data_IF_312773578306
#
_entry.id   IF_312773578306
#
_cell.length_a   1.000
_cell.length_b   1.000
_cell.length_c   1.000
_cell.angle_alpha   90.00
_cell.angle_beta   90.00
_cell.angle_gamma   90.00
#
_symmetry.space_group_name_H-M   'P 1'
#
loop_
_entity.id
_entity.type
_entity.pdbx_description
1 polymer ?
#
# COMPACT_ATOMS: atom_id res chain seq x y z
N UNK A 1 8.24 28.93 28.50
CA UNK A 1 7.91 29.61 27.52
C UNK A 1 8.25 28.97 26.04
N UNK A 2 7.04 28.52 25.52
CA UNK A 2 7.70 27.39 24.58
C UNK A 2 7.62 28.02 23.51
N UNK A 3 7.98 27.85 22.48
CA UNK A 3 8.28 28.80 20.95
C UNK A 3 7.43 27.85 20.34
N UNK A 4 6.51 28.48 19.41
CA UNK A 4 5.75 27.91 18.35
C UNK A 4 6.33 27.34 17.68
N UNK A 5 5.91 25.75 17.37
CA UNK A 5 6.76 24.94 16.07
C UNK A 5 5.81 25.42 14.57
N UNK A 6 6.28 25.77 13.84
CA UNK A 6 5.28 25.64 12.59
C UNK A 6 5.09 24.43 12.19
N UNK A 7 3.46 23.96 12.18
CA UNK A 7 2.63 22.73 11.66
C UNK A 7 2.77 22.92 10.05
N UNK A 8 3.55 21.87 9.54
CA UNK A 8 3.24 21.76 8.09
C UNK A 8 2.33 20.82 7.93
N UNK A 9 1.05 21.32 7.34
CA UNK A 9 0.08 20.49 7.22
C UNK A 9 0.12 19.53 5.71
N UNK A 10 0.30 18.40 5.90
CA UNK A 10 0.40 17.76 4.61
C UNK A 10 -0.89 17.07 3.92
N UNK A 11 -1.51 17.97 3.75
CA UNK A 11 -2.52 17.85 2.23
C UNK A 11 -2.20 16.67 1.37
N UNK A 12 -3.40 16.13 1.03
CA UNK A 12 -3.37 14.99 -0.12
C UNK A 12 -2.17 14.63 -0.87
N UNK A 13 -1.62 13.51 -0.55
CA UNK A 13 -0.19 13.30 -0.84
C UNK A 13 -1.11 12.60 -2.24
N UNK A 14 -1.11 13.22 -3.67
CA UNK A 14 -1.19 12.81 -4.81
C UNK A 14 -0.17 11.74 -5.48
N UNK A 15 0.15 10.56 -5.74
CA UNK A 15 0.95 10.16 -6.44
C UNK A 15 0.42 10.55 -7.81
N UNK A 16 1.40 11.24 -8.10
CA UNK A 16 1.04 11.84 -10.22
C UNK A 16 2.22 10.96 -10.75
N UNK A 17 1.58 9.94 -10.89
CA UNK A 17 1.55 8.94 -12.31
C UNK A 17 0.82 9.83 -13.24
N UNK A 18 2.27 10.75 -14.38
CA UNK A 18 1.97 11.57 -15.01
C UNK A 18 1.30 10.86 -16.38
N UNK A 19 0.16 10.50 -16.65
CA UNK A 19 -0.48 9.86 -18.16
C UNK A 19 0.06 11.22 -19.15
N UNK A 20 0.40 11.07 -19.88
CA UNK A 20 0.83 11.34 -21.50
C UNK A 20 0.21 10.41 -21.81
N UNK A 21 -0.62 10.32 -23.10
CA UNK A 21 -1.33 9.41 -23.69
C UNK A 21 0.20 8.99 -25.10
N UNK A 22 1.00 9.55 -25.01
CA UNK A 22 1.68 8.85 -26.05
C UNK A 22 3.61 8.92 -25.77
N UNK A 23 3.58 8.37 -24.37
CA UNK A 23 5.47 8.41 -24.22
C UNK A 23 5.07 6.55 -23.42
N UNK A 24 5.67 5.97 -23.58
CA UNK A 24 5.92 4.28 -23.27
C UNK A 24 6.52 4.99 -21.54
N UNK A 25 6.20 5.33 -20.61
CA UNK A 25 6.27 5.73 -19.34
C UNK A 25 7.05 4.42 -18.85
N UNK A 26 7.97 4.57 -17.95
CA UNK A 26 9.22 3.75 -17.67
C UNK A 26 8.52 3.20 -16.23
N UNK A 27 8.64 1.71 -15.83
CA UNK A 27 8.06 1.01 -14.42
C UNK A 27 9.34 2.10 -13.70
N UNK A 28 8.79 1.80 -12.39
CA UNK A 28 9.18 2.45 -11.10
C UNK A 28 10.46 2.18 -11.28
N UNK A 29 11.55 3.00 -10.13
CA UNK A 29 13.12 2.66 -10.05
C UNK A 29 13.20 1.55 -9.10
N UNK A 30 14.09 0.83 -9.63
CA UNK A 30 15.05 -0.20 -9.02
C UNK A 30 15.56 0.46 -7.70
N UNK A 31 15.28 0.35 -5.85
CA UNK A 31 15.71 0.76 -5.09
C UNK A 31 17.07 -0.06 -5.08
N UNK A 32 17.92 1.09 -4.58
CA UNK A 32 19.17 0.78 -4.16
C UNK A 32 19.61 -0.23 -3.07
N UNK A 33 20.14 -1.74 -3.25
CA UNK A 33 20.09 -2.65 -2.00
C UNK A 33 21.06 -1.98 -0.92
N UNK A 34 20.29 -1.99 0.02
CA UNK A 34 21.53 -1.90 1.34
C UNK A 34 22.34 -2.99 1.63
N UNK A 35 23.49 -2.82 2.02
CA UNK A 35 24.76 -3.78 1.71
C UNK A 35 24.40 -4.50 3.11
N UNK A 36 24.35 -5.79 2.86
CA UNK A 36 24.36 -6.91 3.80
C UNK A 36 25.27 -6.00 5.41
N UNK A 37 26.40 -5.66 4.64
CA UNK A 37 27.61 -5.25 5.67
C UNK A 37 27.30 -3.98 6.63
N UNK A 38 26.88 -2.93 5.93
CA UNK A 38 26.27 -2.32 6.40
C UNK A 38 24.56 -2.48 7.42
N UNK A 39 24.04 -3.01 6.96
CA UNK A 39 22.91 -3.44 7.46
C UNK A 39 23.51 -4.63 8.69
N UNK A 40 24.50 -4.50 9.38
CA UNK A 40 24.16 -4.89 10.58
C UNK A 40 22.42 -4.32 11.11
N UNK A 41 22.06 -5.47 10.82
CA UNK A 41 20.27 -5.70 11.26
C UNK A 41 20.27 -5.20 12.69
N UNK A 42 20.77 -4.28 13.68
CA UNK A 42 19.89 -3.62 14.58
C UNK A 42 18.76 -3.42 13.82
N UNK A 43 18.05 -4.75 13.91
CA UNK A 43 16.71 -4.53 14.52
C UNK A 43 16.49 -3.55 15.89
N UNK A 44 16.34 -2.30 15.39
CA UNK A 44 16.03 -1.23 16.68
C UNK A 44 15.78 -2.08 17.30
N UNK A 45 15.35 -2.27 18.89
CA UNK A 45 14.51 -2.72 19.84
C UNK A 45 12.62 -1.95 19.31
N UNK A 46 12.64 -0.86 18.46
CA UNK A 46 11.87 0.09 17.86
C UNK A 46 11.03 -1.49 16.88
N UNK A 47 9.57 -0.37 16.41
CA UNK A 47 8.64 -0.91 16.30
C UNK A 47 8.90 -1.83 14.77
N UNK A 48 7.85 -2.96 14.67
CA UNK A 48 7.94 -3.68 13.60
C UNK A 48 6.31 -4.04 12.67
N UNK A 49 6.97 -3.77 11.15
CA UNK A 49 4.99 -3.91 10.42
C UNK A 49 5.53 -4.89 9.45
N UNK A 50 4.67 -6.32 9.98
CA UNK A 50 4.34 -7.14 8.84
C UNK A 50 3.35 -7.25 8.37
N UNK A 51 3.41 -7.03 6.70
CA UNK A 51 2.67 -7.38 5.82
C UNK A 51 2.23 -8.73 5.33
N UNK A 52 0.98 -9.39 5.59
CA UNK A 52 0.78 -10.70 4.64
C UNK A 52 0.36 -10.22 3.73
N UNK A 53 0.87 -10.13 2.74
CA UNK A 53 0.59 -9.90 0.88
C UNK A 53 0.02 -10.79 0.45
N UNK A 54 -1.03 -11.34 0.62
CA UNK A 54 -1.30 -12.67 0.51
C UNK A 54 -2.22 -12.71 -1.30
N UNK A 55 -2.53 -13.75 -2.11
CA UNK A 55 -3.40 -13.39 -3.11
C UNK A 55 -4.65 -12.76 -2.77
N UNK A 56 -5.68 -13.73 -2.21
CA UNK A 56 -6.72 -12.63 -2.18
C UNK A 56 -7.11 -11.93 -1.37
N UNK A 57 -6.55 -11.86 -0.03
CA UNK A 57 -6.32 -11.13 1.46
C UNK A 57 -5.10 -10.44 1.71
N UNK A 58 -5.04 -8.96 2.24
CA UNK A 58 -4.19 -8.66 3.08
C UNK A 58 -4.32 -8.62 4.65
N UNK A 59 -3.30 -8.13 5.28
CA UNK A 59 -3.34 -8.27 7.00
C UNK A 59 -1.97 -7.94 7.31
N UNK A 60 -1.97 -6.95 8.12
CA UNK A 60 -0.79 -6.11 9.09
C UNK A 60 -0.94 -6.51 10.01
N UNK A 61 0.14 -7.63 10.78
CA UNK A 61 0.29 -7.66 11.81
C UNK A 61 1.60 -6.58 12.73
N UNK A 62 1.61 -5.53 13.77
CA UNK A 62 2.98 -4.96 14.03
C UNK A 62 3.20 -5.21 15.61
N UNK A 63 4.45 -4.72 16.11
CA UNK A 63 4.81 -4.37 17.91
C UNK A 63 5.25 -2.96 17.33
N UNK A 64 5.14 -2.11 18.85
CA UNK A 64 5.45 -0.33 19.24
C UNK A 64 6.29 -1.07 20.18
N UNK A 65 7.49 -0.20 20.65
CA UNK A 65 8.25 -0.27 21.75
C UNK A 65 7.23 1.01 22.84
N UNK A 66 6.20 1.43 22.31
CA UNK A 66 5.36 2.50 23.25
C UNK A 66 5.20 1.34 24.78
N UNK A 67 4.95 1.90 25.99
CA UNK A 67 5.42 1.23 27.49
C UNK A 67 3.94 0.68 27.58
N UNK A 68 2.91 0.84 26.78
CA UNK A 68 1.46 0.38 26.85
C UNK A 68 1.55 -0.64 25.91
N UNK A 69 2.07 -0.84 24.90
CA UNK A 69 1.33 -2.00 24.11
C UNK A 69 2.78 -3.17 23.71
N UNK A 70 3.41 -3.82 24.34
CA UNK A 70 3.91 -5.15 24.77
C UNK A 70 3.87 -5.96 23.73
N UNK A 71 2.80 -6.10 23.38
CA UNK A 71 2.32 -7.29 22.64
C UNK A 71 2.70 -7.67 20.60
N UNK A 72 2.15 -8.36 20.01
CA UNK A 72 1.87 -8.55 18.87
C UNK A 72 0.49 -8.21 18.80
N UNK A 73 0.34 -6.75 18.22
CA UNK A 73 -1.09 -6.42 17.07
C UNK A 73 -0.91 -6.82 16.12
N UNK A 74 -2.61 -6.30 15.48
CA UNK A 74 -3.55 -6.63 14.39
C UNK A 74 -4.16 -5.57 13.88
N UNK A 75 -3.30 -5.30 12.72
CA UNK A 75 -4.33 -3.45 11.89
C UNK A 75 -5.77 -3.92 12.16
N UNK A 76 -6.51 -3.15 12.20
CA UNK A 76 -8.04 -3.22 12.09
C UNK A 76 -7.70 -2.58 10.50
N UNK A 77 -7.94 -3.43 9.20
CA UNK A 77 -7.92 -2.29 7.72
C UNK A 77 -9.11 -1.98 7.84
N UNK A 78 -10.33 -2.54 8.08
CA UNK A 78 -11.40 -2.57 8.08
C UNK A 78 -12.32 -1.72 9.20
N UNK A 79 -12.78 -0.69 9.13
CA UNK A 79 -13.50 -0.35 10.51
C UNK A 79 -14.99 -0.52 9.94
N UNK A 80 -15.85 -1.16 9.05
CA UNK A 80 -16.84 -1.01 9.11
C UNK A 80 -17.36 -2.69 9.92
N UNK A 81 -16.98 -3.41 9.18
CA UNK A 81 -16.53 -4.71 9.38
C UNK A 81 -15.07 -5.30 10.66
N UNK A 82 -14.77 -4.40 11.45
CA UNK A 82 -13.90 -4.46 12.26
C UNK A 82 -12.73 -5.68 11.57
N UNK A 83 -12.71 -5.50 10.66
CA UNK A 83 -12.01 -7.10 9.94
C UNK A 83 -10.67 -6.19 9.95
N UNK A 84 -9.51 -7.13 10.47
CA UNK A 84 -7.97 -7.19 10.50
C UNK A 84 -6.84 -8.29 9.00
N UNK A 85 -8.32 -8.30 7.93
CA UNK A 85 -7.91 -9.22 7.10
C UNK A 85 -9.23 -8.57 5.82
N UNK A 86 -8.41 -8.15 5.41
CA UNK A 86 -9.30 -7.12 3.75
C UNK A 86 -9.12 -7.98 2.60
N UNK A 87 -9.60 -8.04 1.64
CA UNK A 87 -9.28 -8.47 0.25
C UNK A 87 -7.83 -7.81 -0.63
N UNK A 88 -7.46 -8.29 -1.23
CA UNK A 88 -6.25 -7.29 -1.91
C UNK A 88 -7.09 -6.72 -3.37
N UNK A 89 -7.65 -5.71 -2.89
CA UNK A 89 -8.53 -4.97 -4.08
C UNK A 89 -8.19 -3.37 -3.41
N UNK A 90 -8.00 -2.95 -5.02
CA UNK A 90 -7.64 -1.49 -4.45
C UNK A 90 -9.11 -0.59 -5.77
N UNK A 91 -9.25 0.13 -5.20
CA UNK A 91 -9.83 1.17 -6.33
C UNK A 91 -9.05 2.51 -6.42
N UNK A 92 -8.89 2.92 -7.56
CA UNK A 92 -8.28 4.22 -8.13
C UNK A 92 -8.74 5.06 -8.65
N UNK A 93 -8.57 6.86 -8.83
CA UNK A 93 -9.59 7.09 -9.45
C UNK A 93 -8.72 8.07 -9.92
N UNK A 94 -8.98 8.28 -11.67
CA UNK A 94 -8.46 9.39 -12.48
C UNK A 94 -8.81 10.97 -12.13
N UNK A 95 -7.72 11.45 -11.78
CA UNK A 95 -7.55 13.05 -11.08
C UNK A 95 -6.84 14.02 -12.30
N UNK A 96 -7.42 14.39 -13.05
CA UNK A 96 -6.40 15.48 -14.60
C UNK A 96 -5.33 14.02 -15.32
N UNK A 97 -4.56 14.79 -14.81
CA UNK A 97 -3.27 14.01 -15.97
C UNK A 97 -2.75 12.91 -14.55
N UNK A 98 -3.13 12.44 -13.73
CA UNK A 98 -2.98 11.51 -12.56
C UNK A 98 -3.97 10.39 -11.86
N UNK A 99 -3.46 9.85 -11.08
CA UNK A 99 -4.43 8.72 -10.58
C UNK A 99 -3.99 8.79 -8.58
N UNK A 100 -5.15 8.87 -8.12
CA UNK A 100 -4.91 8.67 -6.66
C UNK A 100 -5.76 7.41 -6.38
N UNK A 101 -5.51 7.06 -5.39
CA UNK A 101 -5.80 5.80 -4.07
C UNK A 101 -7.39 6.28 -3.40
N UNK A 102 -8.27 5.96 -4.20
CA UNK A 102 -9.52 6.23 -3.90
C UNK A 102 -10.24 5.29 -2.34
N UNK A 103 -9.98 4.23 -2.74
CA UNK A 103 -10.14 3.09 -1.54
C UNK A 103 -9.47 2.11 -1.82
N UNK A 104 -9.27 0.80 -0.37
CA UNK A 104 -8.40 -0.05 -0.33
C UNK A 104 -9.58 -1.27 0.27
N UNK A 105 -9.16 -2.88 0.03
CA UNK A 105 -9.55 -3.44 0.98
C UNK A 105 -11.31 -3.95 0.77
N UNK A 106 -12.14 -3.70 1.11
CA UNK A 106 -13.30 -4.46 1.36
C UNK A 106 -14.31 -3.00 0.70
N UNK A 107 -13.66 -2.00 1.15
CA UNK A 107 -14.68 -0.70 0.96
C UNK A 107 -14.34 -0.51 -0.74
N UNK A 108 -12.72 -1.12 -1.37
CA UNK A 108 -13.06 -0.69 -2.54
C UNK A 108 -13.52 -1.73 -3.47
N UNK A 109 -13.71 -2.82 -3.03
CA UNK A 109 -14.67 -3.67 -3.65
C UNK A 109 -15.76 -3.08 -3.79
N UNK A 110 -16.89 -3.01 -2.82
CA UNK A 110 -18.37 -2.73 -2.55
C UNK A 110 -18.43 -1.25 -3.22
N UNK A 111 -17.68 -0.10 -3.26
CA UNK A 111 -17.48 1.33 -3.92
C UNK A 111 -17.75 0.95 -5.31
N UNK A 112 -16.47 -0.41 -5.63
CA UNK A 112 -16.77 -0.76 -7.25
C UNK A 112 -17.60 -0.95 -7.72
N UNK A 113 -18.28 -2.32 -7.25
CA UNK A 113 -19.31 -2.99 -7.12
C UNK A 113 -20.65 -2.27 -7.01
N UNK A 114 -20.46 -0.95 -6.20
CA UNK A 114 -22.49 0.03 -6.81
C UNK A 114 -22.18 0.73 -7.20
N UNK A 115 -20.76 1.01 -8.34
CA UNK A 115 -20.60 2.25 -9.32
C UNK A 115 -22.01 1.55 -10.90
N UNK A 116 -22.36 2.89 -11.40
CA UNK A 116 -22.93 2.82 -12.57
C UNK A 116 -22.10 3.28 -13.82
N UNK A 117 -22.49 2.33 -14.97
CA UNK A 117 -21.21 2.46 -16.07
C UNK A 117 -21.22 3.32 -16.50
N UNK A 118 -21.63 4.28 -16.27
CA UNK A 118 -21.38 5.79 -16.26
C UNK A 118 -20.01 6.24 -16.11
N UNK A 119 -20.03 5.70 -14.64
CA UNK A 119 -18.92 6.10 -13.74
C UNK A 119 -17.51 5.10 -13.95
N UNK A 120 -17.63 4.30 -14.61
CA UNK A 120 -16.34 3.35 -14.45
C UNK A 120 -15.03 4.37 -15.51
N UNK A 121 -15.16 4.96 -16.59
CA UNK A 121 -14.28 5.96 -17.00
C UNK A 121 -13.89 6.77 -16.09
N UNK A 122 -14.35 6.88 -15.25
CA UNK A 122 -13.29 7.92 -13.43
C UNK A 122 -12.43 6.55 -12.64
N UNK A 123 -12.78 5.56 -12.71
CA UNK A 123 -12.14 4.68 -11.68
C UNK A 123 -11.43 3.54 -12.53
N UNK A 124 -10.44 3.25 -11.55
CA UNK A 124 -9.54 1.81 -12.16
C UNK A 124 -9.58 0.90 -11.09
N UNK A 125 -10.09 -0.23 -11.22
CA UNK A 125 -10.39 -1.43 -9.80
C UNK A 125 -9.34 -2.67 -10.03
N UNK A 126 -8.26 -2.90 -9.66
CA UNK A 126 -7.46 -3.81 -9.18
C UNK A 126 -8.33 -5.04 -8.09
N UNK A 127 -8.13 -6.19 -8.52
CA UNK A 127 -8.29 -7.20 -7.14
C UNK A 127 -7.73 -8.26 -7.72
N UNK A 128 -7.13 -9.09 -6.81
CA UNK A 128 -6.25 -10.63 -6.45
C UNK A 128 -4.66 -10.25 -7.50
N UNK A 129 -4.25 -9.09 -7.65
CA UNK A 129 -3.11 -9.04 -8.41
C UNK A 129 -2.15 -10.05 -8.18
N UNK A 130 -1.86 -10.78 -7.31
CA UNK A 130 -0.74 -11.81 -6.80
C UNK A 130 -1.27 -13.09 -7.86
N UNK A 131 -2.42 -13.18 -8.61
CA UNK A 131 -2.46 -14.48 -9.42
C UNK A 131 -1.87 -14.52 -10.84
N UNK A 132 -1.41 -13.08 -10.75
CA UNK A 132 -0.59 -13.08 -12.09
C UNK A 132 0.89 -13.21 -12.19
N UNK A 133 1.51 -13.27 -10.46
CA UNK A 133 2.67 -13.34 -9.56
C UNK A 133 2.76 -14.97 -9.75
N UNK A 134 1.65 -15.90 -10.09
CA UNK A 134 1.32 -17.67 -9.77
C UNK A 134 1.41 -17.92 -11.89
N UNK A 135 1.29 -17.35 -12.99
CA UNK A 135 0.95 -17.99 -13.45
C UNK A 135 2.39 -17.90 -15.07
N UNK A 136 3.05 -16.75 -14.37
CA UNK A 136 4.06 -16.45 -15.70
C UNK A 136 5.27 -16.59 -14.81
N UNK A 137 6.39 -17.05 -15.90
CA UNK A 137 7.93 -17.36 -15.02
C UNK A 137 8.72 -16.29 -15.76
N UNK A 138 8.43 -15.31 -16.25
CA UNK A 138 8.66 -14.67 -16.81
C UNK A 138 8.38 -13.13 -16.19
N UNK A 139 8.04 -12.64 -14.55
CA UNK A 139 7.83 -11.70 -14.69
C UNK A 139 9.00 -10.82 -13.82
N UNK A 140 9.01 -9.44 -14.56
CA UNK A 140 9.78 -8.63 -14.71
C UNK A 140 8.93 -7.08 -14.40
N UNK A 141 10.14 -6.14 -13.97
CA UNK A 141 9.72 -4.75 -13.87
C UNK A 141 8.49 -4.33 -14.70
N UNK A 142 8.93 -4.51 -15.81
CA UNK A 142 7.65 -4.22 -17.16
C UNK A 142 6.44 -4.83 -17.40
N UNK A 143 6.35 -6.15 -16.45
CA UNK A 143 5.07 -6.97 -16.33
C UNK A 143 3.87 -5.61 -15.87
N UNK A 144 2.76 -5.69 -16.78
CA UNK A 144 1.53 -5.02 -17.31
C UNK A 144 0.84 -6.01 -16.45
N UNK A 145 -0.36 -5.06 -16.13
CA UNK A 145 -1.78 -6.20 -15.08
C UNK A 145 -2.84 -5.30 -15.78
N UNK A 146 -3.72 -5.64 -16.19
CA UNK A 146 -4.70 -4.89 -16.74
C UNK A 146 -5.78 -5.14 -15.79
N UNK A 147 -6.32 -3.56 -15.47
CA UNK A 147 -7.85 -3.55 -14.45
C UNK A 147 -8.94 -3.81 -14.99
N UNK A 148 -9.82 -4.35 -13.66
CA UNK A 148 -11.38 -4.47 -14.17
C UNK A 148 -12.22 -3.70 -15.01
N UNK A 149 -11.28 -2.60 -15.28
CA UNK A 149 -11.74 -1.22 -16.46
C UNK A 149 -11.11 -1.55 -17.57
N UNK A 150 -9.97 -2.01 -17.73
CA UNK A 150 -9.41 -1.98 -19.14
C UNK A 150 -7.89 -1.30 -18.78
N UNK A 151 -7.85 -0.30 -18.18
CA UNK A 151 -6.38 -0.01 -18.03
C UNK A 151 -5.09 -1.24 -17.27
N UNK A 152 -4.36 -0.82 -18.26
CA UNK A 152 -3.03 -1.08 -18.21
C UNK A 152 -1.73 -0.65 -17.14
N UNK A 153 -1.25 -0.82 -16.13
CA UNK A 153 -0.28 -0.34 -15.19
C UNK A 153 0.98 -1.36 -15.14
N UNK A 154 1.83 -1.06 -14.76
CA UNK A 154 2.92 -1.92 -14.49
C UNK A 154 2.58 -2.34 -12.61
N UNK A 155 3.03 -3.85 -12.77
CA UNK A 155 2.24 -4.79 -11.34
C UNK A 155 2.85 -4.01 -10.15
N UNK A 156 4.31 -3.63 -10.28
CA UNK A 156 5.28 -3.13 -9.28
C UNK A 156 4.45 -1.58 -8.96
N UNK A 157 4.01 -1.14 -9.52
CA UNK A 157 2.91 0.70 -9.45
C UNK A 157 1.90 -0.20 -8.75
N UNK A 158 1.08 -0.73 -9.38
CA UNK A 158 -0.25 -1.65 -8.30
C UNK A 158 0.19 -2.06 -6.97
N UNK A 159 1.52 -2.85 -6.66
CA UNK A 159 1.44 -3.10 -5.15
C UNK A 159 2.32 -1.55 -4.37
N UNK A 160 3.01 -1.22 -5.49
CA UNK A 160 3.42 0.31 -4.67
C UNK A 160 2.35 0.68 -4.10
N UNK A 161 1.32 1.30 -4.74
CA UNK A 161 -0.09 1.73 -4.41
C UNK A 161 -0.70 1.17 -3.16
N UNK A 162 -1.33 -0.35 -2.76
CA UNK A 162 -1.56 -1.14 -1.93
C UNK A 162 -0.55 -0.57 -0.70
N UNK A 163 0.82 -1.04 -0.92
CA UNK A 163 1.50 -0.67 0.29
C UNK A 163 1.67 0.66 1.02
N UNK A 164 1.48 1.74 -0.02
CA UNK A 164 1.31 2.97 0.72
C UNK A 164 -0.01 3.14 1.62
N UNK A 165 -1.34 2.60 0.73
CA UNK A 165 -2.50 2.59 1.50
C UNK A 165 -1.92 1.93 3.27
N UNK A 166 -1.55 0.57 3.26
CA UNK A 166 -1.41 -0.20 3.97
C UNK A 166 -0.82 0.66 5.16
N UNK A 167 0.44 1.12 4.96
CA UNK A 167 1.53 2.19 5.90
C UNK A 167 0.48 3.30 6.02
N UNK A 168 -0.08 4.20 5.66
CA UNK A 168 -0.42 4.87 5.74
C UNK A 168 -2.17 4.86 6.63
N UNK A 169 -2.70 3.66 6.88
CA UNK A 169 -3.52 3.05 7.56
C UNK A 169 -2.94 2.81 8.81
N UNK A 170 -2.13 1.86 8.65
CA UNK A 170 -1.50 1.95 10.21
C UNK A 170 -0.50 2.99 11.11
N UNK A 171 -0.66 4.17 10.42
CA UNK A 171 0.21 5.48 10.97
C UNK A 171 -1.21 6.37 11.52
N UNK A 172 -2.32 6.09 10.53
CA UNK A 172 -3.40 6.97 11.21
C UNK A 172 -3.92 6.35 11.99
N UNK A 173 -3.69 4.70 12.15
CA UNK A 173 -4.50 4.51 13.82
C UNK A 173 -3.52 4.44 14.59
N UNK A 174 -2.18 4.28 14.69
CA UNK A 174 -1.74 4.39 16.09
C UNK A 174 -1.48 5.84 16.73
N UNK A 175 -1.46 7.11 15.95
CA UNK A 175 -1.34 8.14 16.23
C UNK A 175 -2.59 9.29 16.73
N UNK A 176 -3.79 7.48 16.62
CA UNK A 176 -5.01 8.32 16.84
C UNK A 176 -5.00 8.64 19.36
N UNK A 177 -3.62 7.88 19.74
CA UNK A 177 -3.67 7.83 21.05
C UNK A 177 -2.36 9.01 21.57
N UNK A 178 -2.16 9.45 20.86
CA UNK A 178 -1.37 11.03 20.90
C UNK A 178 0.10 10.46 20.95
N UNK A 179 0.64 8.84 20.50
CA UNK A 179 1.97 9.04 19.97
C UNK A 179 1.89 9.83 18.80
N UNK A 180 2.84 9.64 18.35
CA UNK A 180 3.54 10.50 16.69
C UNK A 180 4.59 9.66 16.39
N UNK A 181 3.91 8.72 15.84
CA UNK A 181 4.49 7.57 14.12
C UNK A 181 4.76 7.96 13.07
N UNK A 182 5.79 8.14 12.43
CA UNK A 182 5.64 7.92 11.00
C UNK A 182 6.38 6.31 10.36
N UNK A 183 6.28 6.59 8.83
CA UNK A 183 5.99 5.25 8.44
C UNK A 183 7.76 4.59 8.40
N UNK A 184 8.71 5.74 8.19
CA UNK A 184 10.52 5.45 8.64
C UNK A 184 10.71 4.99 10.27
N UNK A 185 10.02 4.80 11.33
CA UNK A 185 9.51 4.68 12.73
C UNK A 185 9.43 2.71 12.76
N UNK A 186 9.28 1.95 11.83
CA UNK A 186 9.10 0.95 11.24
C UNK A 186 9.81 -0.12 10.13
N UNK A 187 10.32 -0.80 11.10
CA UNK A 187 10.86 -1.94 10.08
C UNK A 187 9.82 -2.78 9.08
N UNK A 188 9.71 -2.40 7.75
CA UNK A 188 8.77 -3.21 7.26
C UNK A 188 9.05 -4.42 6.58
N UNK A 189 8.20 -5.84 6.85
CA UNK A 189 8.03 -7.23 6.51
C UNK A 189 7.44 -6.91 5.50
N UNK A 190 7.57 -7.77 3.93
CA UNK A 190 6.50 -8.15 3.36
C UNK A 190 6.41 -9.78 3.17
N UNK A 191 5.57 -10.45 3.30
CA UNK A 191 5.31 -11.68 2.77
C UNK A 191 5.44 -12.06 1.39
N UNK A 192 6.24 -12.90 1.01
CA UNK A 192 6.49 -13.08 -0.32
C UNK A 192 6.27 -15.01 -0.21
N UNK A 193 5.43 -15.82 -1.23
CA UNK A 193 5.34 -16.83 -1.55
C UNK A 193 6.40 -17.43 -1.50
N UNK A 194 7.07 -18.70 -0.85
CA UNK A 194 8.33 -19.91 -0.69
C UNK A 194 8.73 -20.21 -2.34
N UNK A 195 7.59 -20.36 -3.30
CA UNK A 195 8.11 -20.80 -4.75
C UNK A 195 8.42 -19.41 -5.49
N UNK A 196 8.86 -18.08 -5.37
CA UNK A 196 9.68 -17.40 -5.42
C UNK A 196 11.03 -17.52 -5.63
N UNK A 197 11.21 -17.79 -7.04
CA UNK A 197 13.01 -17.80 -7.41
C UNK A 197 13.49 -16.70 -7.72
#
# INVERSE_FOLDING_TARGET
MAMPRNYIKFGNVSIVAQRNQEQSYKPLSKADKIPRTEAGYCVSEDNIAAIDFGTTSVSLAYTTTSAKDSGVNTLILDREDHSNRVPNAILLKRNRRSVIVEEFGTSARMKFEKKKASEYPQYIYFERIKMLLKRDKGIDRQTLVESFSGEKFYLVEVIAFILQCIKKKLIIQLNRNEDVFQTTDFDWVITVPAIWD
#
